data_IF_837370386524
#
_entry.id   IF_837370386524
#
_cell.length_a   1.000
_cell.length_b   1.000
_cell.length_c   1.000
_cell.angle_alpha   90.00
_cell.angle_beta   90.00
_cell.angle_gamma   90.00
#
_symmetry.space_group_name_H-M   'P 1'
#
loop_
_entity.id
_entity.type
_entity.pdbx_description
1 polymer ?
#
# COMPACT_ATOMS: atom_id res chain seq x y z
N UNK A 1 20.36 5.89 17.51
CA UNK A 1 18.77 6.43 16.80
C UNK A 1 18.62 5.70 15.75
N UNK A 2 17.80 4.65 15.26
CA UNK A 2 17.51 3.79 14.18
C UNK A 2 16.59 4.34 13.33
N UNK A 3 17.33 4.96 12.13
CA UNK A 3 16.29 4.92 10.69
C UNK A 3 15.88 3.55 10.16
N UNK A 4 15.12 2.70 10.59
CA UNK A 4 14.68 1.69 10.13
C UNK A 4 13.48 2.01 8.81
N UNK A 5 13.66 2.27 7.60
CA UNK A 5 12.94 2.17 6.80
C UNK A 5 12.32 0.80 6.85
N UNK A 6 11.33 -0.10 6.28
CA UNK A 6 11.11 -1.54 5.80
C UNK A 6 10.60 -0.97 4.68
N UNK A 7 11.12 -1.40 3.34
CA UNK A 7 10.12 -2.48 2.66
C UNK A 7 10.03 -3.54 2.58
N UNK A 8 9.05 -4.07 2.39
CA UNK A 8 8.55 -5.45 2.08
C UNK A 8 9.38 -5.78 1.03
N UNK A 9 10.58 -6.74 1.57
CA UNK A 9 11.67 -7.54 0.15
C UNK A 9 10.82 -8.52 0.36
N UNK A 10 9.58 -9.03 -1.00
CA UNK A 10 9.03 -10.02 -1.46
C UNK A 10 10.03 -10.93 -1.84
N UNK A 11 10.86 -11.80 -1.35
CA UNK A 11 11.69 -12.78 -1.99
C UNK A 11 10.82 -14.54 -2.54
N UNK A 12 10.35 -14.31 -3.43
CA UNK A 12 9.94 -15.83 -4.02
C UNK A 12 11.38 -16.59 -4.08
N UNK A 13 11.30 -17.08 -3.28
CA UNK A 13 11.73 -18.56 -3.38
C UNK A 13 10.38 -19.49 -2.95
N UNK A 14 10.31 -19.60 -4.02
CA UNK A 14 9.08 -20.96 -4.29
C UNK A 14 8.92 -21.72 -5.87
N UNK A 15 9.90 -22.32 -5.89
CA UNK A 15 9.86 -23.75 -7.15
C UNK A 15 8.27 -24.14 -7.76
N UNK A 16 7.31 -22.82 -7.98
CA UNK A 16 6.12 -23.23 -8.74
C UNK A 16 6.74 -24.08 -10.17
N UNK A 17 6.25 -25.43 -9.82
CA UNK A 17 6.15 -26.26 -10.84
C UNK A 17 4.58 -26.89 -10.85
N UNK A 18 3.98 -25.70 -11.73
CA UNK A 18 2.91 -26.25 -12.49
C UNK A 18 2.79 -24.73 -13.34
N UNK A 19 3.14 -25.01 -14.91
CA UNK A 19 2.37 -24.05 -15.52
C UNK A 19 1.21 -25.00 -16.00
N UNK A 20 -0.12 -25.38 -15.91
CA UNK A 20 -0.88 -25.35 -16.70
C UNK A 20 -1.17 -23.38 -17.21
N UNK A 21 -0.83 -23.31 -18.23
CA UNK A 21 -1.41 -21.84 -19.01
C UNK A 21 -3.09 -22.55 -19.65
N UNK A 22 -3.84 -22.59 -18.73
CA UNK A 22 -5.29 -22.27 -19.17
C UNK A 22 -6.03 -21.57 -19.77
N UNK A 23 -5.56 -21.82 -21.24
CA UNK A 23 -6.41 -20.59 -22.28
C UNK A 23 -7.55 -19.81 -21.45
N UNK A 24 -7.21 -18.58 -21.99
CA UNK A 24 -8.69 -17.67 -21.73
C UNK A 24 -8.94 -17.98 -22.65
N UNK A 25 -10.82 -18.69 -22.68
CA UNK A 25 -11.40 -18.45 -23.70
C UNK A 25 -11.85 -18.07 -24.71
N UNK A 26 -11.58 -16.72 -24.28
CA UNK A 26 -12.58 -15.71 -24.70
C UNK A 26 -11.45 -14.06 -24.59
N UNK A 27 -9.91 -14.65 -25.59
CA UNK A 27 -9.25 -13.64 -26.64
C UNK A 27 -9.90 -13.04 -27.70
N UNK A 28 -10.95 -13.87 -27.65
CA UNK A 28 -12.03 -13.20 -29.44
C UNK A 28 -12.98 -12.73 -29.12
N UNK A 29 -13.67 -11.85 -28.28
CA UNK A 29 -14.28 -10.80 -29.18
C UNK A 29 -13.89 -9.83 -29.57
N UNK A 30 -13.52 -10.06 -30.75
CA UNK A 30 -12.98 -9.00 -31.73
C UNK A 30 -13.80 -7.63 -32.02
N UNK A 31 -13.53 -6.82 -31.54
CA UNK A 31 -14.52 -5.89 -31.44
C UNK A 31 -14.38 -5.19 -32.72
N UNK A 32 -15.15 -5.85 -33.86
CA UNK A 32 -15.23 -4.96 -35.27
C UNK A 32 -15.46 -3.87 -35.39
N UNK A 33 -14.19 -3.32 -35.90
CA UNK A 33 -14.36 -1.47 -36.12
C UNK A 33 -16.10 -0.96 -36.57
N UNK A 34 -16.89 -1.79 -36.60
CA UNK A 34 -18.38 -1.62 -37.01
C UNK A 34 -19.18 -1.87 -36.24
N UNK A 35 -18.56 -2.14 -34.38
CA UNK A 35 -19.45 -2.24 -33.69
C UNK A 35 -20.45 -0.62 -33.66
N UNK A 36 -21.79 -0.93 -33.50
CA UNK A 36 -21.99 0.13 -32.80
C UNK A 36 -22.09 0.44 -31.30
N UNK A 37 -22.48 1.04 -30.70
CA UNK A 37 -22.28 1.46 -28.94
C UNK A 37 -23.23 2.46 -28.96
N UNK A 38 -24.23 1.68 -27.94
CA UNK A 38 -25.74 2.85 -26.98
C UNK A 38 -25.21 3.02 -26.04
N UNK A 39 -25.23 4.54 -25.89
CA UNK A 39 -24.58 4.67 -24.32
C UNK A 39 -26.05 5.76 -24.54
N UNK A 40 -26.94 5.47 -23.42
CA UNK A 40 -27.56 6.72 -22.41
C UNK A 40 -26.58 7.77 -21.84
N UNK A 41 -26.95 8.92 -22.47
CA UNK A 41 -26.50 9.93 -22.24
C UNK A 41 -27.85 11.23 -21.33
N UNK A 42 -28.01 10.97 -20.02
CA UNK A 42 -28.84 11.72 -19.28
C UNK A 42 -28.54 13.42 -19.40
N UNK A 43 -29.76 13.42 -20.23
CA UNK A 43 -30.12 14.71 -21.00
C UNK A 43 -31.43 15.67 -20.68
N UNK A 44 -31.52 15.62 -18.92
CA UNK A 44 -32.85 16.03 -18.80
C UNK A 44 -33.33 16.71 -17.34
N UNK A 45 -32.75 17.90 -17.04
CA UNK A 45 -33.14 18.46 -15.79
C UNK A 45 -32.90 17.88 -14.28
N UNK A 46 -32.08 18.33 -13.47
CA UNK A 46 -32.11 18.11 -12.22
C UNK A 46 -33.16 18.42 -11.42
N UNK A 47 -33.85 17.64 -11.12
CA UNK A 47 -35.36 17.98 -9.79
C UNK A 47 -34.12 17.20 -8.79
N UNK A 48 -33.86 18.45 -7.64
CA UNK A 48 -33.30 17.48 -6.31
C UNK A 48 -34.29 17.09 -5.26
N UNK A 49 -34.53 16.60 -5.91
CA UNK A 49 -35.50 15.29 -4.89
C UNK A 49 -35.74 13.92 -4.90
N UNK A 50 -34.82 13.05 -5.58
CA UNK A 50 -34.84 11.86 -5.38
C UNK A 50 -33.39 11.35 -6.17
N UNK A 51 -32.52 11.76 -4.99
CA UNK A 51 -30.94 10.69 -5.78
C UNK A 51 -31.08 9.65 -5.17
N UNK A 52 -31.71 8.78 -6.27
CA UNK A 52 -31.76 6.98 -6.48
C UNK A 52 -30.81 6.64 -7.46
N UNK A 53 -29.81 6.53 -7.42
CA UNK A 53 -29.43 6.23 -9.21
C UNK A 53 -29.61 4.81 -9.65
N UNK A 54 -30.54 4.35 -9.28
CA UNK A 54 -31.21 2.66 -9.43
C UNK A 54 -31.99 2.24 -10.51
N UNK A 55 -32.58 3.10 -11.72
CA UNK A 55 -33.11 2.95 -12.20
C UNK A 55 -32.05 2.33 -13.77
N UNK A 56 -33.36 1.38 -14.29
CA UNK A 56 -33.00 1.22 -15.75
C UNK A 56 -33.46 2.27 -16.96
N UNK A 57 -32.82 2.50 -17.78
CA UNK A 57 -33.47 3.38 -18.62
C UNK A 57 -33.61 2.63 -20.22
N UNK A 58 -34.57 3.00 -20.24
CA UNK A 58 -35.20 2.79 -21.80
C UNK A 58 -34.65 3.28 -22.98
N UNK A 59 -33.97 3.17 -23.65
CA UNK A 59 -33.21 3.68 -25.15
C UNK A 59 -34.06 3.49 -25.96
N UNK A 60 -33.91 4.58 -27.09
CA UNK A 60 -34.58 4.19 -28.47
C UNK A 60 -33.44 3.83 -29.42
N UNK A 61 -33.32 3.01 -30.54
CA UNK A 61 -32.12 2.46 -30.78
C UNK A 61 -32.42 1.58 -32.34
N UNK A 62 -32.42 2.22 -33.13
CA UNK A 62 -32.37 1.76 -34.86
C UNK A 62 -34.14 1.42 -34.84
N UNK A 63 -34.93 1.90 -34.44
CA UNK A 63 -36.33 1.89 -33.98
C UNK A 63 -37.02 1.26 -33.17
N UNK A 64 -35.76 -0.14 -32.55
CA UNK A 64 -36.53 -0.72 -31.41
C UNK A 64 -35.92 -0.20 -29.94
N UNK A 65 -36.39 -0.38 -28.90
CA UNK A 65 -36.16 0.01 -27.71
C UNK A 65 -35.29 -1.38 -26.83
N UNK A 66 -34.00 -0.75 -26.27
CA UNK A 66 -33.32 -1.64 -24.83
C UNK A 66 -33.44 -1.11 -23.70
N UNK A 67 -33.50 -2.08 -23.17
CA UNK A 67 -33.21 -1.43 -21.46
C UNK A 67 -31.72 -1.65 -20.96
N UNK A 68 -31.52 -0.41 -20.54
CA UNK A 68 -29.91 -0.12 -20.41
C UNK A 68 -30.02 0.07 -19.16
N UNK A 69 -29.53 -1.08 -17.97
CA UNK A 69 -28.68 -0.67 -16.90
C UNK A 69 -27.95 0.50 -16.38
N UNK A 70 -27.80 1.10 -15.01
CA UNK A 70 -27.65 2.44 -14.84
C UNK A 70 -25.89 2.23 -15.32
N UNK A 71 -25.08 3.25 -15.87
CA UNK A 71 -23.77 3.25 -15.79
C UNK A 71 -23.55 2.31 -16.76
N UNK A 72 -23.96 2.10 -17.59
CA UNK A 72 -23.65 0.40 -18.48
C UNK A 72 -23.58 1.42 -19.81
N UNK A 73 -23.33 0.39 -20.54
CA UNK A 73 -22.85 0.51 -22.54
C UNK A 73 -23.54 -1.13 -22.47
N UNK A 74 -24.59 -1.55 -23.86
CA UNK A 74 -24.55 -2.28 -24.56
C UNK A 74 -23.80 -2.40 -25.96
N UNK A 75 -23.23 -3.49 -26.67
CA UNK A 75 -22.81 -3.77 -27.80
C UNK A 75 -23.53 -4.56 -28.62
N UNK A 76 -23.50 -3.66 -30.05
CA UNK A 76 -24.57 -4.48 -31.04
C UNK A 76 -23.31 -4.95 -32.45
N UNK A 77 -23.22 -5.61 -32.47
CA UNK A 77 -22.02 -6.32 -33.56
C UNK A 77 -23.12 -6.42 -34.67
N UNK A 78 -24.39 -6.68 -34.97
CA UNK A 78 -25.20 -6.37 -35.87
C UNK A 78 -26.53 -5.67 -35.63
N UNK A 79 -26.22 -4.22 -34.76
CA UNK A 79 -27.15 -3.30 -34.44
C UNK A 79 -28.49 -3.37 -34.62
N UNK A 80 -28.74 -4.87 -33.93
CA UNK A 80 -30.30 -5.41 -33.63
C UNK A 80 -30.62 -5.92 -32.17
N UNK A 81 -29.25 -7.20 -32.06
CA UNK A 81 -29.45 -8.00 -30.77
C UNK A 81 -27.76 -7.29 -29.56
N UNK A 82 -28.27 -6.88 -28.74
CA UNK A 82 -27.07 -6.93 -27.67
C UNK A 82 -26.89 -8.05 -27.04
N UNK A 83 -25.65 -8.11 -27.27
CA UNK A 83 -24.43 -9.49 -27.19
C UNK A 83 -23.70 -9.13 -26.01
N UNK A 84 -23.16 -8.24 -25.58
CA UNK A 84 -22.52 -7.76 -24.10
C UNK A 84 -23.21 -6.18 -23.28
N UNK A 85 -23.61 -6.31 -22.49
CA UNK A 85 -23.28 -5.49 -21.32
C UNK A 85 -22.52 -5.19 -20.31
N UNK A 86 -21.70 -3.88 -19.93
CA UNK A 86 -20.87 -3.85 -18.73
C UNK A 86 -21.74 -3.76 -17.55
N UNK A 87 -22.75 -3.73 -17.29
CA UNK A 87 -23.50 -4.29 -15.83
C UNK A 87 -23.98 -5.24 -15.95
N UNK A 88 -24.34 -6.31 -16.57
CA UNK A 88 -24.84 -7.54 -17.01
C UNK A 88 -24.08 -8.34 -16.66
N UNK A 89 -23.26 -9.13 -15.82
CA UNK A 89 -22.29 -9.73 -15.30
C UNK A 89 -22.60 -11.08 -15.23
N UNK A 90 -23.08 -11.98 -16.15
CA UNK A 90 -23.15 -13.33 -16.22
C UNK A 90 -22.34 -14.42 -15.64
N UNK A 91 -21.21 -13.93 -15.16
CA UNK A 91 -19.57 -14.66 -14.42
C UNK A 91 -20.66 -14.39 -12.57
N UNK A 92 -20.06 -15.84 -12.38
CA UNK A 92 -20.28 -15.54 -10.67
C UNK A 92 -19.05 -15.06 -10.18
N UNK A 93 -19.87 -14.75 -9.03
CA UNK A 93 -18.52 -14.08 -7.99
C UNK A 93 -17.78 -14.70 -7.51
N UNK A 94 -16.13 -14.89 -7.85
CA UNK A 94 -15.50 -15.74 -6.72
C UNK A 94 -15.26 -14.82 -5.34
N UNK A 95 -15.69 -15.75 -4.52
CA UNK A 95 -15.39 -14.84 -3.06
C UNK A 95 -13.66 -15.62 -2.43
N UNK A 96 -12.64 -14.93 -2.51
CA UNK A 96 -11.28 -15.46 -1.88
C UNK A 96 -11.71 -16.13 -0.40
N UNK A 97 -11.15 -17.33 -0.56
CA UNK A 97 -11.06 -18.03 0.84
C UNK A 97 -9.14 -18.29 0.71
N UNK A 98 -8.92 -17.83 2.08
CA UNK A 98 -7.37 -18.43 2.60
C UNK A 98 -7.59 -19.27 3.86
N UNK A 99 -7.06 -20.73 3.29
CA UNK A 99 -7.00 -21.94 4.43
C UNK A 99 -5.51 -22.00 4.56
N UNK A 100 -5.33 -21.88 6.36
CA UNK A 100 -4.32 -22.61 6.34
C UNK A 100 -3.57 -23.79 5.91
N UNK A 101 -2.61 -24.00 5.16
CA UNK A 101 -2.31 -25.70 4.41
C UNK A 101 -1.24 -26.24 5.40
N UNK A 102 -0.17 -25.51 6.07
CA UNK A 102 0.66 -25.82 7.17
C UNK A 102 1.67 -25.19 8.19
N UNK A 103 1.92 -25.75 9.12
CA UNK A 103 2.67 -24.88 10.75
C UNK A 103 4.10 -25.00 10.30
N UNK A 104 4.75 -24.35 10.43
CA UNK A 104 6.34 -24.04 10.16
C UNK A 104 7.00 -24.14 11.72
N UNK A 105 7.88 -24.74 11.73
CA UNK A 105 8.71 -24.62 13.05
C UNK A 105 10.24 -23.80 12.92
N UNK A 106 9.66 -22.79 13.47
CA UNK A 106 10.96 -21.27 13.47
C UNK A 106 12.26 -21.45 14.15
N UNK A 107 12.88 -20.81 13.72
CA UNK A 107 14.30 -20.07 14.48
C UNK A 107 14.28 -18.98 14.08
N UNK A 108 15.18 -18.46 15.49
CA UNK A 108 15.16 -17.01 15.41
C UNK A 108 17.11 -16.94 15.85
N UNK A 109 17.37 -15.68 15.19
CA UNK A 109 18.50 -15.06 15.64
C UNK A 109 18.11 -13.49 15.84
N UNK A 110 18.42 -12.92 17.13
CA UNK A 110 18.44 -11.51 17.61
C UNK A 110 19.49 -10.71 16.65
N UNK A 111 19.30 -10.31 15.96
CA UNK A 111 20.17 -8.73 15.51
C UNK A 111 21.08 -8.08 16.58
N UNK A 112 22.18 -7.84 16.92
CA UNK A 112 22.80 -6.88 17.94
C UNK A 112 22.41 -5.46 17.49
N UNK A 113 22.13 -4.75 18.57
CA UNK A 113 21.94 -3.31 18.75
C UNK A 113 23.21 -2.55 18.86
N UNK A 114 24.34 -3.19 18.62
CA UNK A 114 25.54 -2.15 19.19
C UNK A 114 26.00 -2.06 17.34
N UNK A 115 25.89 -0.99 16.96
CA UNK A 115 26.00 -0.39 15.50
C UNK A 115 27.47 -0.50 15.00
N UNK A 116 28.40 -0.13 16.21
CA UNK A 116 29.75 -0.03 15.94
C UNK A 116 30.63 -1.42 14.80
N UNK A 117 30.24 -1.59 14.22
CA UNK A 117 31.12 -2.95 13.09
C UNK A 117 32.05 -1.73 12.06
N UNK A 118 32.60 -2.68 11.53
CA UNK A 118 33.57 -2.56 10.82
C UNK A 118 33.41 -1.32 9.74
N UNK A 119 32.14 -1.51 9.54
CA UNK A 119 31.43 -0.14 8.21
C UNK A 119 31.12 0.73 8.59
N UNK A 120 30.93 1.42 10.52
CA UNK A 120 30.60 2.50 11.14
C UNK A 120 31.63 3.52 10.25
N UNK A 121 30.91 5.53 10.09
CA UNK A 121 31.67 5.95 9.79
C UNK A 121 31.42 7.12 10.36
N UNK A 122 31.82 8.23 10.95
CA UNK A 122 31.77 9.17 11.40
C UNK A 122 31.68 10.60 10.69
N UNK A 123 30.94 11.14 11.06
CA UNK A 123 30.67 12.49 10.47
C UNK A 123 30.62 14.10 11.06
N UNK A 124 31.06 14.79 11.22
CA UNK A 124 30.28 15.92 12.36
C UNK A 124 29.13 16.80 11.60
N UNK A 125 27.80 15.83 12.04
CA UNK A 125 26.51 16.51 10.96
C UNK A 125 25.73 15.36 11.03
N UNK A 126 24.84 15.84 10.71
CA UNK A 126 23.59 14.49 9.67
C UNK A 126 23.58 14.53 8.68
N UNK A 127 23.47 13.20 7.86
CA UNK A 127 23.45 13.12 6.29
C UNK A 127 22.12 12.54 6.16
N UNK A 128 21.84 12.65 4.75
CA UNK A 128 20.84 11.79 4.41
C UNK A 128 20.81 10.63 4.52
N UNK A 129 19.89 9.43 4.27
CA UNK A 129 19.69 8.38 3.98
C UNK A 129 19.92 7.73 3.07
N UNK A 130 19.34 7.99 1.59
CA UNK A 130 19.56 7.72 -0.17
C UNK A 130 20.78 8.03 -0.31
N UNK A 131 21.18 9.37 0.29
CA UNK A 131 22.96 9.96 0.04
C UNK A 131 23.54 8.55 0.10
N UNK A 132 23.26 8.15 1.37
CA UNK A 132 24.53 7.06 2.38
C UNK A 132 24.32 5.92 2.30
N UNK A 133 23.11 5.20 1.86
CA UNK A 133 22.55 3.55 1.58
C UNK A 133 23.00 3.43 0.17
N UNK A 134 22.61 4.42 -0.72
CA UNK A 134 22.17 4.72 -2.36
C UNK A 134 21.37 3.28 -2.32
N UNK A 135 20.68 3.38 -1.58
CA UNK A 135 19.22 2.49 -1.52
C UNK A 135 19.60 0.71 -1.61
N UNK A 136 20.70 0.83 -1.28
CA UNK A 136 21.15 -0.62 -0.79
C UNK A 136 20.60 -1.23 0.12
N UNK A 137 20.12 -0.59 1.06
CA UNK A 137 19.43 -0.97 2.40
C UNK A 137 18.21 -0.06 3.12
N UNK A 138 17.37 -0.75 3.64
CA UNK A 138 16.41 0.66 4.06
C UNK A 138 16.48 0.41 5.23
N UNK A 139 17.84 0.20 5.91
CA UNK A 139 17.85 0.39 7.67
C UNK A 139 19.17 1.48 7.34
N UNK A 140 19.41 2.40 8.43
CA UNK A 140 20.40 3.10 8.93
C UNK A 140 20.64 3.25 10.45
N UNK A 141 21.55 2.93 10.73
CA UNK A 141 22.40 3.60 11.97
C UNK A 141 22.50 5.14 11.98
N UNK A 142 22.10 5.96 13.29
CA UNK A 142 22.34 6.94 13.47
C UNK A 142 22.91 6.78 14.92
N UNK A 143 24.11 7.01 15.36
CA UNK A 143 24.44 6.90 16.47
C UNK A 143 25.52 7.80 16.78
N UNK A 144 24.93 7.87 18.29
CA UNK A 144 25.61 9.54 18.95
C UNK A 144 25.94 9.02 20.36
N UNK A 145 26.62 9.92 20.94
CA UNK A 145 27.17 9.69 22.25
C UNK A 145 27.18 11.15 22.46
N UNK A 146 26.21 11.20 24.19
CA UNK A 146 25.78 11.78 25.10
C UNK A 146 26.49 11.87 26.18
N UNK A 147 27.23 12.86 26.38
CA UNK A 147 27.88 12.88 28.11
C UNK A 147 27.18 13.83 29.37
N UNK A 148 26.31 13.02 30.16
CA UNK A 148 25.69 13.09 31.02
C UNK A 148 26.53 13.79 32.44
N UNK A 149 26.47 14.84 33.11
CA UNK A 149 27.85 15.60 33.84
C UNK A 149 26.93 14.83 35.36
N UNK A 150 27.99 14.65 36.14
CA UNK A 150 27.21 13.79 37.28
C UNK A 150 26.37 14.90 38.38
N UNK A 151 26.57 15.98 38.10
CA UNK A 151 25.86 17.16 38.73
C UNK A 151 24.33 17.72 38.18
N UNK A 152 23.78 16.77 37.48
CA UNK A 152 22.36 17.14 36.03
C UNK A 152 21.23 17.11 37.01
N UNK A 153 20.67 18.11 37.26
CA UNK A 153 19.76 18.33 37.84
C UNK A 153 18.61 17.04 37.38
N UNK A 154 18.10 16.46 36.65
CA UNK A 154 17.41 15.07 36.55
C UNK A 154 17.73 14.08 37.50
N UNK A 155 19.19 13.89 37.35
CA UNK A 155 19.49 12.37 38.30
C UNK A 155 19.21 12.73 39.40
N UNK A 156 18.61 14.01 39.82
CA UNK A 156 19.01 14.50 41.24
C UNK A 156 17.58 14.71 41.84
N UNK A 157 16.17 14.94 40.95
CA UNK A 157 15.30 14.97 40.83
C UNK A 157 14.19 14.27 40.27
N UNK A 158 12.89 14.77 40.43
CA UNK A 158 12.06 13.66 39.58
C UNK A 158 11.67 14.03 38.36
N UNK A 159 12.25 14.96 37.96
CA UNK A 159 12.19 15.60 36.80
C UNK A 159 13.35 14.84 35.49
N UNK A 160 12.35 14.24 34.74
CA UNK A 160 12.91 13.48 33.20
C UNK A 160 13.54 14.01 32.33
N UNK A 161 14.49 13.39 31.52
CA UNK A 161 15.47 14.02 30.77
C UNK A 161 14.11 13.98 29.32
N UNK A 162 14.14 14.70 28.34
CA UNK A 162 13.17 14.77 26.80
C UNK A 162 14.63 14.47 26.03
N UNK A 163 14.39 13.58 25.24
CA UNK A 163 14.92 13.17 23.75
C UNK A 163 14.07 13.30 22.64
N UNK A 164 13.65 14.76 22.03
CA UNK A 164 13.57 14.69 20.48
C UNK A 164 14.39 14.78 19.63
N UNK A 165 13.58 13.88 18.41
CA UNK A 165 14.22 13.33 17.16
C UNK A 165 13.08 13.78 15.90
N UNK A 166 14.00 14.44 15.37
CA UNK A 166 13.38 14.64 14.16
C UNK A 166 13.75 14.02 12.89
N UNK A 167 12.97 13.38 12.35
CA UNK A 167 13.14 12.71 11.13
C UNK A 167 12.22 12.86 9.59
N UNK A 168 12.70 13.02 8.59
CA UNK A 168 11.84 12.63 7.30
C UNK A 168 11.45 11.61 7.23
N UNK A 169 11.67 10.40 7.74
CA UNK A 169 11.98 9.16 7.32
C UNK A 169 10.69 8.47 7.48
N UNK A 170 10.38 7.06 6.83
CA UNK A 170 8.91 6.71 7.73
C UNK A 170 8.79 5.94 8.55
N UNK A 171 9.92 5.31 9.07
CA UNK A 171 9.92 4.57 10.45
C UNK A 171 11.61 4.54 10.91
N UNK A 172 11.55 4.86 12.40
CA UNK A 172 12.45 4.75 13.83
C UNK A 172 12.22 4.68 14.69
N UNK A 173 13.42 3.61 15.10
CA UNK A 173 12.97 2.62 16.22
C UNK A 173 14.67 3.54 17.18
N UNK A 174 14.25 3.81 18.44
CA UNK A 174 15.26 4.90 19.36
C UNK A 174 15.62 3.45 20.46
N UNK A 175 17.25 3.66 20.35
CA UNK A 175 17.61 2.86 21.70
C UNK A 175 18.67 3.70 21.97
N UNK A 176 18.66 3.29 24.06
CA UNK A 176 19.19 4.16 24.19
C UNK A 176 20.36 3.15 25.26
N UNK A 177 21.33 3.23 25.35
CA UNK A 177 22.24 2.33 26.03
C UNK A 177 22.11 0.49 25.73
N UNK A 178 21.84 0.77 24.12
CA UNK A 178 21.40 -0.41 24.20
C UNK A 178 19.85 -1.41 24.03
N UNK A 179 19.11 -0.70 24.88
CA UNK A 179 17.67 -0.90 24.89
C UNK A 179 16.99 -0.19 24.28
N UNK A 180 15.78 -0.62 23.57
CA UNK A 180 14.38 -0.15 23.07
C UNK A 180 13.48 0.87 24.07
N UNK A 181 14.11 2.01 23.51
CA UNK A 181 12.89 3.13 23.81
C UNK A 181 11.50 3.35 23.62
N UNK A 182 11.76 3.28 22.50
CA UNK A 182 10.40 3.83 21.46
C UNK A 182 10.20 2.87 20.04
N UNK A 183 9.21 3.10 19.44
CA UNK A 183 9.38 3.23 18.05
C UNK A 183 8.35 4.10 17.10
N UNK A 184 8.47 5.03 16.47
CA UNK A 184 7.91 5.59 15.69
C UNK A 184 7.70 5.14 14.26
N UNK A 185 6.45 5.40 13.71
CA UNK A 185 5.91 4.82 12.05
C UNK A 185 5.31 5.65 11.93
N UNK A 186 5.15 6.74 10.49
CA UNK A 186 5.16 7.87 10.14
C UNK A 186 4.36 7.40 8.95
N UNK A 187 2.75 8.19 9.10
CA UNK A 187 2.08 8.35 7.68
C UNK A 187 2.53 9.68 7.06
N UNK A 188 3.13 10.65 8.02
CA UNK A 188 3.17 12.05 7.28
C UNK A 188 3.68 12.89 8.81
N UNK A 189 4.83 13.06 8.79
CA UNK A 189 5.98 14.04 9.61
C UNK A 189 5.27 13.92 11.11
N UNK A 190 6.47 13.77 12.23
CA UNK A 190 6.75 14.04 13.74
C UNK A 190 6.45 13.09 14.84
N UNK A 191 7.70 12.77 15.76
CA UNK A 191 7.72 12.47 16.87
C UNK A 191 8.66 13.45 18.35
N UNK A 192 7.65 13.03 18.99
CA UNK A 192 8.33 13.65 20.21
C UNK A 192 8.70 12.45 21.59
N UNK A 193 9.73 12.00 21.98
CA UNK A 193 9.81 11.14 23.17
C UNK A 193 9.98 11.86 24.01
N UNK A 194 8.83 11.80 25.37
CA UNK A 194 9.18 12.11 26.27
C UNK A 194 9.24 10.62 27.30
N UNK A 195 10.72 11.31 27.93
CA UNK A 195 10.74 10.15 29.93
C UNK A 195 12.58 9.37 29.27
N UNK A 196 13.57 9.93 28.75
CA UNK A 196 14.81 9.45 29.07
C UNK A 196 15.60 9.48 30.40
#
# INVERSE_FOLDING_TARGET
MVVQDEEDEYRHDGSLNDKSEEEDPYDDVDMSENDEVANAQDDGERDDTTSNPSFEFKVRFNGQHYNLPAWSISIFPDCKIVVFNTAMVKEPTLLPKMNPVVRFAWQSYNANTKSLDDRAFTKDGLVEQLSMTWDKSDYMWYTTYVNIGPNEQFLKSIQSSQLTVYSVGHSMQVFVNGKSFGINISSYLHFILDQV
#
